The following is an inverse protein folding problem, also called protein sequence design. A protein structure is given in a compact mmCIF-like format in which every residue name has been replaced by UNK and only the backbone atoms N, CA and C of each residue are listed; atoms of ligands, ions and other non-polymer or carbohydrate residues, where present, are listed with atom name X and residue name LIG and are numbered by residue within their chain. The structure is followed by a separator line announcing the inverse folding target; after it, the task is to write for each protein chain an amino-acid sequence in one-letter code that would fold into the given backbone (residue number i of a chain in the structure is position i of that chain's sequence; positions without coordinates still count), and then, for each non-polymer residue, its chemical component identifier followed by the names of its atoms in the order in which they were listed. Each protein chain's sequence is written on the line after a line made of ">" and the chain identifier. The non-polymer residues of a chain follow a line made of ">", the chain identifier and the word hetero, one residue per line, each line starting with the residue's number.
data_IF_549748386246
#
_entry.id   IF_549748386246
#
_cell.length_a   1.000
_cell.length_b   1.000
_cell.length_c   1.000
_cell.angle_alpha   90.00
_cell.angle_beta   90.00
_cell.angle_gamma   90.00
#
_symmetry.space_group_name_H-M   'P 1'
#
loop_
_entity.id
_entity.type
_entity.pdbx_description
1 polymer ?
#
# COMPACT_ATOMS: atom_id res chain seq x y z
N UNK A 1 -11.98 -10.35 -12.25
CA UNK A 1 -12.29 -9.17 -11.99
C UNK A 1 -13.35 -9.03 -11.15
N UNK A 2 -14.70 -9.34 -11.68
CA UNK A 2 -15.94 -8.74 -11.41
C UNK A 2 -16.06 -8.55 -9.89
N UNK A 3 -15.06 -9.46 -9.06
CA UNK A 3 -15.60 -9.55 -7.51
C UNK A 3 -14.91 -8.60 -6.75
N UNK A 4 -13.98 -7.86 -7.18
CA UNK A 4 -13.09 -6.83 -6.04
C UNK A 4 -14.41 -5.39 -6.36
N UNK A 5 -14.74 -5.03 -7.35
CA UNK A 5 -15.52 -3.85 -7.77
C UNK A 5 -17.19 -3.81 -6.89
N UNK A 6 -17.74 -5.41 -6.92
CA UNK A 6 -18.91 -5.85 -6.30
C UNK A 6 -18.57 -5.62 -4.77
N UNK A 7 -17.46 -6.17 -4.28
CA UNK A 7 -17.13 -6.18 -3.00
C UNK A 7 -17.03 -4.39 -2.23
N UNK A 8 -15.68 -3.75 -3.15
CA UNK A 8 -16.03 -2.10 -3.08
C UNK A 8 -17.64 -1.29 -2.73
N UNK A 9 -18.33 -1.49 -4.26
CA UNK A 9 -20.03 -1.15 -4.11
C UNK A 9 -20.60 -1.37 -2.62
N UNK A 10 -20.33 -2.64 -2.24
CA UNK A 10 -21.01 -3.05 -0.92
C UNK A 10 -20.65 -3.06 -0.09
N UNK A 11 -19.31 -2.18 0.11
CA UNK A 11 -18.40 -1.74 0.84
C UNK A 11 -19.20 -0.08 1.36
N UNK A 12 -19.40 0.45 0.23
CA UNK A 12 -19.60 1.23 0.62
C UNK A 12 -21.26 2.09 0.74
N UNK A 13 -21.99 1.17 0.47
CA UNK A 13 -23.26 0.75 1.26
C UNK A 13 -23.79 0.55 2.59
N UNK A 14 -22.87 -0.96 2.92
CA UNK A 14 -22.97 -1.24 4.26
C UNK A 14 -21.94 -1.26 4.99
N UNK A 15 -20.46 -1.04 4.94
CA UNK A 15 -19.71 -0.84 5.94
C UNK A 15 -19.90 0.67 6.96
N UNK A 16 -19.55 0.80 8.26
CA UNK A 16 -19.42 2.02 8.76
C UNK A 16 -18.36 2.87 7.99
N UNK A 17 -18.18 3.80 8.63
CA UNK A 17 -16.82 4.44 8.46
C UNK A 17 -16.22 4.38 9.50
N UNK A 18 -14.79 4.04 8.99
CA UNK A 18 -13.36 3.53 10.27
C UNK A 18 -13.62 1.95 9.51
N UNK A 19 -12.59 1.38 10.63
CA UNK A 19 -12.04 -0.11 10.20
C UNK A 19 -13.17 -1.18 10.97
N UNK A 20 -13.58 -1.80 9.39
CA UNK A 20 -14.34 -3.33 9.40
C UNK A 20 -13.69 -4.17 8.67
N UNK A 21 -14.46 -5.57 8.90
CA UNK A 21 -14.32 -6.58 7.97
C UNK A 21 -15.35 -7.10 6.97
N UNK A 22 -14.77 -7.10 5.66
CA UNK A 22 -15.97 -7.52 4.69
C UNK A 22 -15.60 -8.63 3.97
N UNK A 23 -15.90 -10.01 3.65
CA UNK A 23 -15.43 -10.87 3.35
C UNK A 23 -13.87 -11.53 3.64
N UNK A 24 -13.04 -11.63 2.82
CA UNK A 24 -12.13 -11.46 2.72
C UNK A 24 -11.03 -10.61 2.75
N UNK A 25 -11.18 -9.28 3.62
CA UNK A 25 -11.12 -8.26 3.43
C UNK A 25 -10.98 -7.31 4.93
N UNK A 26 -9.86 -6.53 5.37
CA UNK A 26 -9.77 -5.18 6.17
C UNK A 26 -10.23 -3.93 4.82
N UNK A 27 -11.51 -3.48 5.78
CA UNK A 27 -11.60 -2.60 5.38
C UNK A 27 -11.27 -1.41 5.85
N UNK A 28 -10.63 -0.14 5.47
CA UNK A 28 -10.74 1.12 5.76
C UNK A 28 -11.39 2.01 4.75
N UNK A 29 -12.74 2.08 5.61
CA UNK A 29 -13.52 3.40 4.81
C UNK A 29 -13.53 4.23 5.52
N UNK A 30 -14.05 5.32 4.56
CA UNK A 30 -14.07 6.94 4.94
C UNK A 30 -15.04 7.87 4.41
N UNK A 31 -15.50 8.90 4.56
CA UNK A 31 -16.23 10.06 3.54
C UNK A 31 -15.61 9.79 2.59
N UNK A 32 -14.12 9.94 2.33
CA UNK A 32 -13.79 10.02 1.05
C UNK A 32 -13.88 8.83 0.08
N UNK A 33 -12.60 7.53 0.49
CA UNK A 33 -12.05 6.18 0.23
C UNK A 33 -12.45 5.35 0.87
N UNK A 34 -12.17 3.84 0.15
CA UNK A 34 -12.00 2.57 0.78
C UNK A 34 -10.81 2.42 0.79
N UNK A 35 -10.35 1.92 1.33
CA UNK A 35 -9.04 0.84 1.41
C UNK A 35 -9.25 -0.55 1.92
N UNK A 36 -8.93 -1.36 0.97
CA UNK A 36 -9.35 -3.42 1.09
C UNK A 36 -7.67 -3.50 1.43
N UNK A 37 -7.65 -4.33 1.99
CA UNK A 37 -6.33 -5.19 2.21
C UNK A 37 -6.63 -6.52 2.44
N UNK A 38 -5.99 -7.72 2.03
CA UNK A 38 -6.51 -9.09 2.04
C UNK A 38 -6.48 -9.59 3.52
N UNK A 39 -7.38 -10.39 4.45
CA UNK A 39 -7.14 -10.46 5.22
C UNK A 39 -6.05 -11.86 5.54
N UNK A 40 -6.42 -12.43 4.90
CA UNK A 40 -5.01 -13.56 4.91
C UNK A 40 -3.47 -12.73 4.61
N UNK A 41 -3.10 -13.29 5.37
CA UNK A 41 -1.45 -12.75 5.50
C UNK A 41 -0.40 -13.74 5.57
N UNK A 42 -1.34 -14.94 5.82
CA UNK A 42 -0.21 -16.30 5.30
C UNK A 42 0.34 -16.52 3.84
N UNK A 43 -0.43 -16.04 2.81
CA UNK A 43 0.22 -15.75 1.29
C UNK A 43 0.30 -14.88 1.23
N UNK A 44 1.28 -13.93 1.64
CA UNK A 44 1.95 -12.91 1.03
C UNK A 44 2.39 -12.98 0.65
N UNK A 45 3.24 -13.67 -0.58
CA UNK A 45 3.96 -13.92 -1.52
C UNK A 45 3.73 -12.51 -2.40
N UNK A 46 2.23 -12.13 -2.72
CA UNK A 46 2.63 -11.09 -3.13
C UNK A 46 0.71 -10.46 -2.49
N UNK A 47 0.80 -9.04 -2.23
CA UNK A 47 -0.40 -8.64 -1.82
C UNK A 47 -0.88 -7.29 -2.35
N UNK A 48 -1.87 -7.20 -2.83
CA UNK A 48 -2.39 -5.74 -2.99
C UNK A 48 -3.30 -5.08 -1.66
N UNK A 49 -2.49 -3.18 -1.82
CA UNK A 49 -3.45 -2.91 -0.67
C UNK A 49 -4.09 -1.36 -1.39
N UNK A 50 -5.80 -1.73 -1.79
CA UNK A 50 -6.11 -1.02 -2.72
C UNK A 50 -7.19 0.10 -2.66
N UNK A 51 -6.83 1.45 -2.83
CA UNK A 51 -7.73 2.80 -2.64
C UNK A 51 -8.79 2.91 -3.79
N UNK A 52 -10.09 2.71 -3.42
CA UNK A 52 -10.95 3.07 -4.36
C UNK A 52 -11.74 4.04 -3.84
N UNK A 53 -12.39 5.13 -4.95
CA UNK A 53 -12.66 6.11 -4.98
C UNK A 53 -14.72 5.80 -4.20
N UNK A 54 -15.49 6.96 -4.46
CA UNK A 54 -16.81 6.89 -4.19
C UNK A 54 -17.65 5.92 -5.57
N UNK A 55 -18.52 5.63 -5.72
CA UNK A 55 -18.59 4.46 -6.36
C UNK A 55 -19.30 5.18 -7.98
N UNK A 56 -19.87 6.61 -7.51
CA UNK A 56 -20.44 7.63 -8.58
C UNK A 56 -18.87 7.99 -9.08
N UNK A 57 -17.71 8.01 -8.67
CA UNK A 57 -16.83 8.38 -9.62
C UNK A 57 -16.26 7.33 -10.23
N UNK A 58 -16.60 6.12 -10.08
CA UNK A 58 -15.38 4.78 -10.66
C UNK A 58 -15.69 5.00 -12.50
N UNK A 59 -16.52 5.54 -13.01
CA UNK A 59 -16.34 5.44 -14.24
C UNK A 59 -15.05 6.40 -15.00
N UNK A 60 -14.82 7.74 -14.11
CA UNK A 60 -13.59 8.63 -14.17
C UNK A 60 -12.46 8.09 -14.07
N UNK A 61 -12.07 7.23 -12.69
CA UNK A 61 -10.98 6.72 -12.79
C UNK A 61 -10.76 5.04 -13.65
N UNK A 62 -11.85 4.48 -14.27
CA UNK A 62 -11.90 3.55 -14.94
C UNK A 62 -11.39 3.83 -15.95
N UNK A 63 -11.81 5.35 -16.67
CA UNK A 63 -11.07 5.46 -18.24
C UNK A 63 -9.53 6.15 -17.72
N UNK A 64 -9.70 6.55 -16.90
CA UNK A 64 -8.03 7.30 -16.56
C UNK A 64 -7.48 6.45 -16.44
N UNK A 65 -7.74 4.95 -16.19
CA UNK A 65 -6.41 4.02 -15.39
C UNK A 65 -5.95 3.47 -16.72
N UNK A 66 -6.69 3.65 -18.28
CA UNK A 66 -6.34 3.17 -19.37
C UNK A 66 -5.23 3.44 -20.14
N UNK A 67 -4.82 4.96 -19.24
CA UNK A 67 -3.41 5.87 -19.91
C UNK A 67 -2.16 5.74 -19.00
N UNK A 68 -2.20 4.60 -17.78
CA UNK A 68 -1.47 4.50 -17.35
C UNK A 68 -0.24 3.21 -17.84
N UNK A 69 0.69 3.19 -17.79
CA UNK A 69 1.34 2.25 -18.38
C UNK A 69 1.42 0.99 -18.12
N UNK A 70 1.07 0.02 -19.26
CA UNK A 70 0.57 -1.40 -18.62
C UNK A 70 1.53 -2.40 -18.05
N UNK A 71 0.55 -3.65 -17.43
CA UNK A 71 1.77 -4.44 -16.71
C UNK A 71 2.08 -3.59 -15.24
N UNK A 72 0.76 -3.16 -14.48
CA UNK A 72 0.38 -2.84 -13.21
C UNK A 72 -0.74 -3.10 -12.17
N UNK A 73 -0.62 -3.12 -11.35
CA UNK A 73 -1.85 -3.31 -10.54
C UNK A 73 -2.97 -2.26 -10.73
N UNK A 74 -3.10 -1.03 -11.88
CA UNK A 74 -4.26 -0.53 -12.53
C UNK A 74 -4.85 -1.55 -13.73
N UNK A 75 -4.16 -2.66 -14.02
CA UNK A 75 -4.69 -3.59 -15.05
C UNK A 75 -5.84 -4.19 -14.22
N UNK A 76 -5.38 -5.11 -13.26
CA UNK A 76 -6.22 -5.49 -12.36
C UNK A 76 -7.10 -5.01 -11.30
N UNK A 77 -7.36 -3.50 -10.93
CA UNK A 77 -7.69 -2.63 -10.65
C UNK A 77 -8.27 -1.56 -11.39
N UNK A 78 -8.85 -1.26 -12.24
CA UNK A 78 -8.75 -0.17 -13.17
C UNK A 78 -9.67 0.88 -12.60
N UNK A 79 -10.85 0.85 -11.64
CA UNK A 79 -11.47 1.58 -10.66
C UNK A 79 -10.75 1.86 -9.71
N UNK A 80 -9.73 2.00 -9.22
CA UNK A 80 -8.82 2.47 -7.96
C UNK A 80 -8.57 3.82 -8.34
N UNK A 81 -8.28 4.43 -7.24
CA UNK A 81 -7.45 5.65 -7.02
C UNK A 81 -5.69 4.97 -7.29
N UNK A 82 -5.72 4.09 -6.32
CA UNK A 82 -4.50 3.15 -6.42
C UNK A 82 -3.91 2.43 -5.67
N UNK A 83 -2.94 1.80 -6.15
CA UNK A 83 -2.54 0.63 -5.40
C UNK A 83 -0.70 0.39 -4.75
N UNK A 84 -0.71 -0.13 -2.99
CA UNK A 84 0.33 -0.49 -2.93
C UNK A 84 0.38 -1.84 -3.01
N UNK A 85 1.82 -2.64 -3.33
CA UNK A 85 2.02 -3.66 -3.38
C UNK A 85 3.22 -4.38 -2.55
N UNK A 86 2.27 -5.31 -1.62
CA UNK A 86 4.04 -5.97 -0.52
C UNK A 86 4.51 -7.30 -1.23
N UNK A 87 5.66 -7.77 -1.34
CA UNK A 87 5.93 -9.18 -1.29
C UNK A 87 6.60 -9.50 -0.40
N UNK A 88 6.46 -11.07 0.01
CA UNK A 88 7.25 -11.17 0.96
C UNK A 88 8.77 -11.76 0.18
N UNK A 89 10.04 -10.98 0.70
CA UNK A 89 11.22 -12.02 0.47
C UNK A 89 12.29 -12.44 1.65
N UNK A 90 12.50 -13.28 1.66
CA UNK A 90 13.71 -14.47 2.36
C UNK A 90 15.02 -13.03 2.10
N UNK A 91 15.85 -12.45 3.20
CA UNK A 91 16.73 -11.65 3.42
C UNK A 91 17.56 -12.56 3.14
N UNK A 92 18.28 -12.57 2.00
CA UNK A 92 19.36 -13.55 1.78
C UNK A 92 20.79 -12.76 1.51
N UNK A 93 21.94 -13.43 2.37
CA UNK A 93 23.18 -12.19 2.91
C UNK A 93 23.37 -11.50 1.80
N UNK A 94 23.23 -11.71 0.57
CA UNK A 94 24.00 -10.35 -0.44
C UNK A 94 22.68 -9.86 -0.72
N UNK A 95 21.47 -9.56 -0.14
CA UNK A 95 20.55 -8.42 -0.06
C UNK A 95 21.00 -7.60 1.21
N UNK A 96 21.17 -8.96 2.25
CA UNK A 96 21.28 -8.03 4.33
C UNK A 96 23.26 -7.06 3.54
N UNK A 97 23.83 -7.80 2.46
CA UNK A 97 25.05 -7.19 2.40
C UNK A 97 25.04 -5.65 1.71
N UNK A 98 24.05 -5.50 0.43
CA UNK A 98 23.86 -4.04 0.04
C UNK A 98 22.74 -3.39 0.91
N UNK A 99 21.90 -3.71 1.56
CA UNK A 99 21.15 -3.18 2.63
C UNK A 99 22.07 -3.07 3.87
N UNK A 100 22.96 -1.91 4.09
CA UNK A 100 23.70 -1.20 5.26
C UNK A 100 22.21 -1.10 6.57
N UNK A 101 21.52 -0.69 5.75
CA UNK A 101 20.42 -0.47 7.20
C UNK A 101 20.03 -1.66 8.15
N UNK A 102 19.86 -2.81 7.10
CA UNK A 102 18.91 -4.41 7.85
C UNK A 102 20.24 -5.18 9.01
N UNK A 103 21.61 -4.72 8.40
CA UNK A 103 22.92 -5.17 9.12
C UNK A 103 22.51 -4.36 10.84
N UNK A 104 21.83 -3.11 10.77
CA UNK A 104 21.80 -2.37 11.87
C UNK A 104 20.56 -2.95 12.53
N UNK A 105 19.87 -3.91 11.93
CA UNK A 105 18.72 -4.20 13.00
C UNK A 105 19.58 -6.07 13.25
N UNK A 106 19.21 -6.34 14.43
CA UNK A 106 20.48 -7.73 14.98
C UNK A 106 19.35 -8.72 14.92
N UNK A 107 18.04 -8.48 14.40
CA UNK A 107 17.44 -9.85 14.40
C UNK A 107 16.68 -10.24 13.38
N UNK A 108 17.27 -9.07 12.62
CA UNK A 108 16.69 -10.09 10.94
C UNK A 108 16.94 -11.03 9.96
N UNK A 109 18.57 -11.40 10.43
CA UNK A 109 19.18 -12.75 9.44
C UNK A 109 18.45 -13.83 9.86
N UNK A 110 17.82 -14.36 8.98
CA UNK A 110 17.57 -15.54 8.46
C UNK A 110 15.60 -15.36 8.79
N UNK A 111 15.27 -13.95 8.66
CA UNK A 111 13.88 -13.71 8.66
C UNK A 111 13.42 -13.22 7.50
N UNK A 112 12.45 -13.54 7.03
CA UNK A 112 11.43 -13.03 6.51
C UNK A 112 11.00 -11.86 6.26
N UNK A 113 11.41 -10.92 5.37
CA UNK A 113 11.04 -9.23 5.30
C UNK A 113 9.94 -8.90 4.34
N UNK A 114 9.21 -8.06 4.67
CA UNK A 114 8.00 -7.64 3.51
C UNK A 114 8.68 -6.31 2.70
N UNK A 115 8.87 -6.67 1.12
CA UNK A 115 8.89 -5.48 0.37
C UNK A 115 8.29 -4.48 0.00
N UNK A 116 8.71 -3.34 -0.05
CA UNK A 116 7.05 -2.21 -0.57
C UNK A 116 7.46 -2.48 -2.30
N UNK A 117 7.00 -3.37 -2.67
CA UNK A 117 7.78 -3.37 -4.32
C UNK A 117 7.06 -2.21 -5.08
N UNK A 118 5.65 -2.02 -5.41
CA UNK A 118 5.28 -1.00 -6.19
C UNK A 118 4.07 0.25 -5.13
N UNK A 119 4.36 1.51 -6.14
CA UNK A 119 3.57 2.14 -5.48
C UNK A 119 3.11 2.82 -6.50
N UNK A 120 1.40 2.77 -7.22
CA UNK A 120 1.10 3.19 -8.90
C UNK A 120 -0.46 3.91 -8.27
N UNK A 121 -0.18 5.30 -8.97
CA UNK A 121 -1.49 5.64 -9.03
C UNK A 121 -2.00 5.63 -10.30
N UNK A 122 -3.35 4.87 -10.72
CA UNK A 122 -3.96 4.75 -11.52
C UNK A 122 -4.79 5.58 -12.45
N UNK A 123 -4.12 6.71 -12.22
CA UNK A 123 -4.65 7.91 -12.90
C UNK A 123 -3.27 8.65 -13.52
N UNK A 124 -3.73 9.14 -14.95
CA UNK A 124 -3.04 10.66 -14.67
C UNK A 124 -3.67 11.81 -14.59
N UNK A 125 -3.35 12.86 -13.90
CA UNK A 125 -3.70 14.29 -13.76
C UNK A 125 -3.96 14.93 -14.78
N UNK A 126 -5.47 15.59 -15.25
CA UNK A 126 -5.40 16.73 -16.19
C UNK A 126 -5.87 16.18 -17.19
N UNK A 127 -5.78 15.59 -18.92
CA UNK A 127 -7.15 15.34 -19.66
C UNK A 127 -7.72 14.28 -19.30
N UNK A 128 -6.97 13.00 -18.29
CA UNK A 128 -7.19 11.77 -18.23
C UNK A 128 -8.05 11.80 -17.01
N UNK A 129 -7.52 12.80 -16.20
CA UNK A 129 -8.56 12.86 -14.75
C UNK A 129 -8.66 14.17 -14.21
N UNK A 130 -9.81 14.67 -14.46
CA UNK A 130 -10.43 16.17 -13.86
C UNK A 130 -9.30 16.57 -12.94
N UNK A 131 -8.69 17.39 -12.40
CA UNK A 131 -7.67 17.96 -11.41
C UNK A 131 -8.41 17.80 -10.11
N UNK A 132 -9.38 18.56 -9.88
CA UNK A 132 -11.00 18.80 -9.09
C UNK A 132 -10.83 16.97 -8.39
N UNK A 133 -11.00 15.88 -9.53
CA UNK A 133 -11.24 14.74 -8.78
C UNK A 133 -9.89 13.98 -8.53
N UNK A 134 -8.82 14.76 -8.90
CA UNK A 134 -7.29 13.58 -8.43
C UNK A 134 -7.67 14.04 -6.95
N UNK A 135 -7.62 16.13 -6.77
CA UNK A 135 -7.27 16.56 -5.50
C UNK A 135 -8.15 15.89 -4.41
N UNK A 136 -9.65 15.78 -4.78
CA UNK A 136 -10.53 15.22 -4.21
C UNK A 136 -9.89 13.49 -3.02
N UNK A 137 -9.13 13.03 -3.90
CA UNK A 137 -8.76 11.59 -3.79
C UNK A 137 -7.08 11.91 -3.20
N UNK A 138 -6.57 12.94 -3.11
CA UNK A 138 -5.46 13.26 -2.36
C UNK A 138 -5.65 12.32 -1.26
N UNK A 139 -3.85 11.51 -0.86
CA UNK A 139 -3.72 10.80 0.57
C UNK A 139 -4.26 9.31 0.36
N UNK A 140 -4.82 8.77 -0.55
CA UNK A 140 -4.39 7.17 -1.03
C UNK A 140 -3.51 6.75 -0.93
N UNK A 141 -2.87 7.21 -1.01
CA UNK A 141 -1.19 6.81 -0.46
C UNK A 141 -0.76 6.56 0.71
N UNK A 142 -0.90 7.84 1.26
CA UNK A 142 -0.28 7.42 3.03
C UNK A 142 -1.33 6.64 3.41
N UNK A 143 -2.94 6.37 3.08
CA UNK A 143 -3.24 5.64 3.49
C UNK A 143 -3.29 3.99 3.38
N UNK A 144 -2.85 4.03 1.88
CA UNK A 144 -2.65 2.43 1.82
C UNK A 144 -1.49 2.00 2.75
N UNK A 145 -0.40 3.29 2.59
CA UNK A 145 1.16 2.36 3.10
C UNK A 145 0.49 2.71 4.86
N UNK A 146 -0.44 3.25 5.43
CA UNK A 146 -0.67 2.56 7.05
C UNK A 146 -0.82 1.28 7.13
N UNK A 147 -2.26 1.10 6.15
CA UNK A 147 -2.31 -0.60 6.06
C UNK A 147 -0.93 -1.78 5.46
N UNK A 148 -0.09 -0.97 4.92
CA UNK A 148 1.19 -1.76 4.90
C UNK A 148 1.97 -1.68 6.11
N UNK A 149 2.33 -0.61 6.86
CA UNK A 149 2.74 -0.70 8.50
C UNK A 149 1.92 -1.38 9.27
N UNK A 150 0.80 -1.33 8.99
CA UNK A 150 0.43 -2.54 10.13
C UNK A 150 -0.04 -3.81 9.76
N UNK A 151 -0.11 -4.38 8.12
CA UNK A 151 0.54 -5.95 7.74
C UNK A 151 2.11 -6.16 8.51
N UNK A 152 2.95 -5.17 8.15
CA UNK A 152 4.34 -5.40 9.06
C UNK A 152 4.08 -5.58 10.35
N UNK A 153 3.13 -4.98 11.01
CA UNK A 153 3.42 -5.02 12.86
C UNK A 153 2.68 -6.21 13.33
N UNK A 154 1.28 -6.97 12.55
CA UNK A 154 0.82 -7.69 12.84
C UNK A 154 1.34 -8.99 12.46
N UNK A 155 1.96 -9.23 11.33
CA UNK A 155 2.98 -10.27 10.85
C UNK A 155 4.35 -10.67 11.68
N UNK A 156 4.61 -9.33 12.70
CA UNK A 156 5.77 -9.13 13.19
C UNK A 156 7.27 -8.75 12.17
N UNK A 157 7.23 -8.70 11.07
CA UNK A 157 8.06 -8.53 9.73
C UNK A 157 8.31 -6.90 9.30
N UNK A 158 9.63 -6.79 9.07
CA UNK A 158 10.35 -5.19 8.78
C UNK A 158 9.94 -5.16 7.55
N UNK A 159 9.26 -4.09 7.46
CA UNK A 159 9.02 -3.38 6.04
C UNK A 159 10.07 -2.49 5.59
N UNK A 160 10.41 -2.74 4.46
CA UNK A 160 11.74 -2.48 3.67
C UNK A 160 11.30 -2.03 1.95
N UNK A 161 11.79 -0.92 1.49
CA UNK A 161 11.53 -0.06 0.21
C UNK A 161 13.13 -0.10 -0.17
N UNK A 162 13.15 -0.11 -1.47
CA UNK A 162 14.43 0.47 -2.07
C UNK A 162 14.16 1.86 -2.85
N UNK A 163 14.82 2.65 -2.21
CA UNK A 163 14.96 4.50 -2.67
C UNK A 163 14.93 5.10 -4.11
N UNK A 164 15.64 3.72 -4.75
CA UNK A 164 15.34 4.01 -6.69
C UNK A 164 14.23 3.93 -6.76
N UNK A 165 13.21 2.89 -6.02
CA UNK A 165 12.08 2.46 -7.09
C UNK A 165 11.17 3.36 -6.59
N UNK A 166 11.19 4.79 -6.12
CA UNK A 166 10.18 5.29 -5.36
C UNK A 166 10.66 6.98 -5.28
N UNK A 167 9.76 7.75 -5.65
CA UNK A 167 9.98 9.18 -6.06
C UNK A 167 10.46 9.85 -4.36
N UNK A 168 10.78 10.65 -4.37
CA UNK A 168 11.00 11.82 -2.75
C UNK A 168 9.47 11.46 -1.81
N UNK A 169 8.48 12.08 -2.56
CA UNK A 169 6.98 12.12 -2.33
C UNK A 169 6.52 10.49 -1.79
N UNK A 170 6.76 9.96 -2.47
CA UNK A 170 6.44 8.65 -1.64
C UNK A 170 6.99 8.14 -0.75
N UNK A 171 8.32 8.07 -0.43
CA UNK A 171 9.44 7.94 0.82
C UNK A 171 9.29 9.15 1.72
N UNK A 172 8.56 10.48 1.52
CA UNK A 172 8.25 11.17 2.66
C UNK A 172 6.49 10.69 2.99
N UNK A 173 6.15 10.25 2.45
CA UNK A 173 4.22 9.92 3.04
C UNK A 173 4.55 8.27 3.77
N UNK A 174 5.78 7.09 3.34
CA UNK A 174 6.15 6.69 4.19
C UNK A 174 6.89 6.61 5.48
N UNK A 175 6.93 7.66 5.56
CA UNK A 175 7.85 8.23 6.88
C UNK A 175 6.50 8.89 7.62
N UNK A 176 5.54 9.43 7.07
CA UNK A 176 4.60 9.71 7.47
C UNK A 176 3.56 8.82 7.96
N UNK A 177 3.56 8.22 7.08
CA UNK A 177 2.60 6.20 7.64
C UNK A 177 3.59 5.72 8.75
N UNK A 178 4.85 5.46 8.52
CA UNK A 178 5.44 5.25 10.14
C UNK A 178 5.35 5.64 11.62
N UNK A 179 5.30 7.07 11.57
CA UNK A 179 5.22 7.71 12.60
C UNK A 179 3.77 7.84 13.25
N UNK A 180 3.11 7.68 12.21
CA UNK A 180 1.31 7.37 12.44
C UNK A 180 1.55 5.40 13.34
N UNK A 181 1.92 4.87 12.96
CA UNK A 181 1.87 3.27 13.93
C UNK A 181 2.83 3.48 14.87
N UNK A 182 3.45 4.72 15.45
CA UNK A 182 4.69 4.64 16.74
C UNK A 182 6.05 3.31 16.13
N UNK A 183 6.34 3.16 14.76
CA UNK A 183 7.27 2.40 14.43
C UNK A 183 8.59 3.04 14.45
N UNK A 184 9.83 2.26 14.46
CA UNK A 184 11.01 2.68 13.97
C UNK A 184 11.64 2.73 12.73
N UNK A 185 11.61 4.01 12.02
CA UNK A 185 11.91 4.26 10.74
C UNK A 185 13.52 4.57 10.82
N UNK A 186 14.08 3.79 9.92
CA UNK A 186 15.63 3.46 9.73
C UNK A 186 15.77 3.99 8.40
N UNK A 187 16.77 5.04 7.84
CA UNK A 187 17.02 5.26 6.70
C UNK A 187 18.41 5.09 6.42
N UNK A 188 18.99 4.45 5.07
CA UNK A 188 20.26 4.15 4.42
C UNK A 188 20.12 4.99 3.22
N UNK A 189 21.40 5.46 2.49
CA UNK A 189 21.42 5.56 0.89
C UNK A 189 20.60 5.22 0.14
N UNK A 190 20.42 4.00 0.07
CA UNK A 190 19.42 2.91 -0.51
C UNK A 190 18.39 2.67 -0.12
N UNK A 191 17.86 2.66 1.07
CA UNK A 191 16.96 1.77 1.53
C UNK A 191 16.54 2.78 2.70
N UNK A 192 14.89 2.09 2.86
CA UNK A 192 14.58 2.44 3.84
C UNK A 192 13.64 1.47 4.65
N UNK A 193 13.93 1.11 5.79
CA UNK A 193 13.41 0.06 6.84
C UNK A 193 12.57 0.58 7.47
N UNK A 194 11.16 -0.01 7.63
CA UNK A 194 10.36 0.35 9.51
C UNK A 194 9.99 -0.68 10.15
N UNK A 195 10.51 -0.93 11.19
CA UNK A 195 10.49 -1.89 11.85
C UNK A 195 9.55 -1.64 12.88
N UNK A 196 8.19 -2.72 13.19
CA UNK A 196 7.85 -2.91 14.25
C UNK A 196 7.92 -2.52 15.74
N UNK A 197 7.41 -1.47 16.51
CA UNK A 197 7.93 -1.91 17.79
C UNK A 197 7.06 -2.83 18.52
N UNK A 198 7.48 -4.17 18.97
CA UNK A 198 7.18 -5.12 19.65
C UNK A 198 7.09 -4.49 21.25
N UNK A 199 5.91 -4.34 21.67
CA UNK A 199 6.09 -4.37 23.00
C UNK A 199 5.95 -5.29 23.69
N UNK A 200 6.87 -6.07 24.60
CA UNK A 200 7.11 -6.82 25.35
C UNK A 200 6.30 -7.24 26.39
#
# INVERSE_FOLDING_TARGET
>A
MAHLREVVETVWEKAPDGESEFRDYHVVKDKKMVVLRPFDLTLLHRTHIVAFPRPKHFKEFRNASQYVLGEGPAESNPAAVGTVELELFNLNDAQLAKARVLKQIPKLKGKAAINLSYIQAHFKTGYYLPRKLATEYNGWRIRCLKEAILVAKKTRRVLVAEKSKFSTHCLEDLKKAAAFHSTKFIESENFVAIVPRIRK
#
